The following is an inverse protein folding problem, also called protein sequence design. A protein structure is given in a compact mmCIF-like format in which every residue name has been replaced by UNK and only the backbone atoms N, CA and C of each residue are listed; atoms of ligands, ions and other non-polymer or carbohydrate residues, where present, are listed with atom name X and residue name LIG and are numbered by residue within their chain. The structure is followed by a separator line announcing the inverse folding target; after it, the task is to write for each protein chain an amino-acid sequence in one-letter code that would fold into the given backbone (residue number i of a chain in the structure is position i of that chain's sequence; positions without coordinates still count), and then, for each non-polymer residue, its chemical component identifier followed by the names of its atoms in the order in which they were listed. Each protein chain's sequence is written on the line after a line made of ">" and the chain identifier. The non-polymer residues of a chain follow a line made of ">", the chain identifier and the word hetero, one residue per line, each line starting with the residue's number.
data_IF_769192903363
#
_entry.id   IF_769192903363
#
_cell.length_a   1.000
_cell.length_b   1.000
_cell.length_c   1.000
_cell.angle_alpha   90.00
_cell.angle_beta   90.00
_cell.angle_gamma   90.00
#
_symmetry.space_group_name_H-M   'P 1'
#
loop_
_entity.id
_entity.type
_entity.pdbx_description
1 polymer ?
#
# COMPACT_ATOMS: atom_id res chain seq x y z
N UNK A 1 -11.92 9.74 19.00
CA UNK A 1 -11.07 10.32 18.62
C UNK A 1 -10.46 11.33 20.04
N UNK A 2 -9.03 10.62 20.36
CA UNK A 2 -9.10 11.39 21.60
C UNK A 2 -8.76 12.59 21.47
N UNK A 3 -8.84 13.70 22.78
CA UNK A 3 -9.08 15.12 22.59
C UNK A 3 -7.38 15.85 22.33
N UNK A 4 -6.60 15.03 22.05
CA UNK A 4 -4.96 15.08 21.80
C UNK A 4 -4.85 15.02 20.43
N UNK A 5 -5.34 14.35 19.57
CA UNK A 5 -5.14 13.96 18.14
C UNK A 5 -5.92 15.31 17.28
N UNK A 6 -5.10 15.35 16.38
CA UNK A 6 -5.50 16.90 15.70
C UNK A 6 -6.13 15.94 14.28
N UNK A 7 -5.78 14.80 13.80
CA UNK A 7 -6.41 14.44 12.73
C UNK A 7 -6.32 12.85 12.87
N UNK A 8 -7.37 11.81 11.62
CA UNK A 8 -6.60 10.90 11.22
C UNK A 8 -7.25 10.80 10.26
N UNK A 9 -6.38 9.44 9.03
CA UNK A 9 -6.57 9.08 7.87
C UNK A 9 -6.84 7.73 7.99
N UNK A 10 -7.07 7.28 6.72
CA UNK A 10 -7.25 5.80 6.04
C UNK A 10 -7.49 5.64 5.09
N UNK A 11 -6.53 5.31 4.31
CA UNK A 11 -7.61 4.21 3.30
C UNK A 11 -8.73 3.29 3.58
N UNK A 12 -9.37 2.77 2.56
CA UNK A 12 -10.12 1.20 3.00
C UNK A 12 -9.29 0.70 2.28
N UNK A 13 -9.05 -0.66 3.00
CA UNK A 13 -8.10 -1.50 2.22
C UNK A 13 -9.27 -2.44 2.45
N UNK A 14 -8.96 -3.37 1.60
CA UNK A 14 -9.84 -4.85 0.77
C UNK A 14 -9.17 -5.37 1.89
N UNK A 15 -10.07 -6.42 2.48
CA UNK A 15 -9.36 -7.58 2.83
C UNK A 15 -9.55 -8.80 2.05
N UNK A 16 -9.18 -8.92 1.02
CA UNK A 16 -8.86 -10.31 0.04
C UNK A 16 -7.31 -10.96 0.80
N UNK A 17 -7.52 -12.17 0.82
CA UNK A 17 -6.50 -13.05 1.88
C UNK A 17 -5.18 -13.11 0.94
N UNK A 18 -4.79 -12.86 0.35
CA UNK A 18 -4.11 -13.06 -0.49
C UNK A 18 -3.26 -11.76 -1.39
N UNK A 19 -2.43 -11.49 -0.99
CA UNK A 19 -1.10 -10.27 -2.23
C UNK A 19 -1.03 -9.35 -1.53
N UNK A 20 -0.42 -7.99 -1.62
CA UNK A 20 0.24 -7.17 -1.01
C UNK A 20 -1.31 -5.89 -0.65
N UNK A 21 -1.30 -5.48 0.51
CA UNK A 21 -2.59 -4.93 0.84
C UNK A 21 -2.31 -3.39 0.40
N UNK A 22 -3.21 -2.77 -0.74
CA UNK A 22 -2.99 -2.07 -1.44
C UNK A 22 -4.58 -0.91 -0.72
N UNK A 23 -4.17 0.33 -0.62
CA UNK A 23 -5.73 1.52 -0.89
C UNK A 23 -6.45 1.71 -1.52
N UNK A 24 -7.74 1.51 -1.69
CA UNK A 24 -8.55 1.90 -2.64
C UNK A 24 -8.19 3.41 -2.86
N UNK A 25 -7.52 4.19 -2.50
CA UNK A 25 -7.16 5.45 -2.87
C UNK A 25 -6.19 5.30 -3.97
N UNK A 26 -5.12 4.45 -3.42
CA UNK A 26 -4.16 4.15 -3.82
C UNK A 26 -4.71 3.30 -5.64
N UNK A 27 -5.27 2.26 -5.49
CA UNK A 27 -5.74 1.53 -6.59
C UNK A 27 -6.98 2.98 -7.61
N UNK A 28 -7.43 3.30 -7.25
CA UNK A 28 -8.35 4.60 -7.92
C UNK A 28 -7.53 5.32 -8.41
N UNK A 29 -6.55 5.80 -8.01
CA UNK A 29 -5.65 7.38 -8.44
C UNK A 29 -4.40 6.49 -9.48
N UNK A 30 -4.18 5.26 -9.06
CA UNK A 30 -2.71 4.91 -10.05
C UNK A 30 -3.74 3.99 -11.81
N UNK A 31 -4.65 3.36 -11.22
CA UNK A 31 -5.79 2.39 -12.13
C UNK A 31 -6.46 3.19 -13.20
N UNK A 32 -7.37 4.44 -12.11
CA UNK A 32 -8.21 4.82 -12.93
C UNK A 32 -9.53 4.26 -12.51
N UNK A 33 -9.56 3.31 -12.17
CA UNK A 33 -10.69 2.16 -12.13
C UNK A 33 -10.89 2.16 -10.15
N UNK A 34 -12.71 1.80 -10.02
CA UNK A 34 -13.05 1.59 -8.56
C UNK A 34 -12.95 -0.47 -8.77
N UNK A 35 -12.44 -1.14 -7.99
CA UNK A 35 -12.58 -2.28 -7.57
C UNK A 35 -13.87 -2.74 -7.42
N UNK A 36 -14.70 -3.83 -8.03
CA UNK A 36 -16.19 -4.18 -7.85
C UNK A 36 -16.53 -4.99 -6.64
N UNK A 37 -15.77 -5.29 -5.55
CA UNK A 37 -15.21 -5.45 -4.34
C UNK A 37 -16.33 -4.57 -3.71
N UNK A 38 -15.39 -3.75 -3.75
CA UNK A 38 -15.67 -2.27 -2.87
C UNK A 38 -16.53 -1.53 -3.44
N UNK A 39 -17.65 -1.56 -4.38
CA UNK A 39 -18.87 -0.49 -4.95
C UNK A 39 -19.80 -0.15 -3.53
N UNK A 40 -19.82 1.20 -3.18
CA UNK A 40 -20.92 1.70 -2.13
C UNK A 40 -19.67 1.66 -0.31
N UNK A 41 -18.88 1.77 -0.53
CA UNK A 41 -17.91 1.97 0.97
C UNK A 41 -17.34 3.37 0.44
N UNK A 42 -16.18 3.79 1.63
CA UNK A 42 -16.04 5.25 1.05
C UNK A 42 -14.20 4.25 0.94
N UNK A 43 -14.07 5.39 -0.23
CA UNK A 43 -12.05 4.94 -0.61
C UNK A 43 -11.27 5.48 0.13
N UNK A 44 -11.57 6.55 0.59
CA UNK A 44 -10.39 6.99 2.11
C UNK A 44 -11.41 7.84 2.80
N UNK A 45 -10.75 7.79 4.30
CA UNK A 45 -11.16 8.75 5.40
C UNK A 45 -10.71 10.21 5.89
N UNK A 46 -10.74 11.06 5.86
CA UNK A 46 -10.24 11.96 6.64
C UNK A 46 -10.88 12.43 7.83
N UNK A 47 -10.79 12.46 9.20
CA UNK A 47 -11.22 13.45 10.25
C UNK A 47 -10.46 14.46 10.88
N UNK A 48 -11.17 15.17 11.35
CA UNK A 48 -10.09 16.47 11.85
C UNK A 48 -10.81 16.65 13.46
N UNK A 49 -10.19 17.24 14.10
CA UNK A 49 -10.50 17.06 15.37
C UNK A 49 -10.98 18.86 15.65
N UNK A 50 -12.32 19.37 15.40
CA UNK A 50 -12.61 20.62 16.19
C UNK A 50 -13.60 20.43 17.13
N UNK A 51 -13.54 19.88 17.91
CA UNK A 51 -13.86 19.43 19.05
C UNK A 51 -14.40 20.95 19.74
N UNK A 52 -15.53 21.52 20.11
CA UNK A 52 -14.95 22.45 21.06
C UNK A 52 -14.52 22.08 22.79
N UNK A 53 -14.66 21.07 22.47
CA UNK A 53 -14.00 20.37 24.51
C UNK A 53 -12.68 20.49 23.99
N UNK A 54 -11.98 20.05 23.05
CA UNK A 54 -10.36 20.01 23.20
C UNK A 54 -9.54 21.09 22.70
N UNK A 55 -10.42 22.50 22.66
CA UNK A 55 -9.76 23.94 22.66
C UNK A 55 -8.44 23.83 21.41
N UNK A 56 -8.39 22.88 20.04
CA UNK A 56 -7.52 22.94 19.23
C UNK A 56 -7.84 24.41 19.03
N UNK A 57 -6.66 25.23 18.79
CA UNK A 57 -6.65 26.30 18.11
C UNK A 57 -6.10 26.29 16.54
N UNK A 58 -7.06 26.66 15.75
CA UNK A 58 -6.94 26.07 14.45
C UNK A 58 -6.55 27.56 13.36
N UNK A 59 -5.39 27.49 13.24
CA UNK A 59 -5.17 28.35 11.87
C UNK A 59 -5.67 27.71 10.28
N UNK A 60 -6.51 28.38 9.80
CA UNK A 60 -6.77 27.83 8.79
C UNK A 60 -7.05 28.49 7.36
N UNK A 61 -5.75 29.46 7.06
CA UNK A 61 -5.35 30.18 5.63
C UNK A 61 -4.90 29.32 5.04
N UNK A 62 -5.11 29.03 3.63
CA UNK A 62 -4.70 28.51 2.79
C UNK A 62 -3.45 29.39 2.41
N UNK A 63 -3.19 30.80 2.27
CA UNK A 63 -2.34 31.71 1.80
C UNK A 63 -0.93 31.18 2.72
N UNK A 64 0.11 30.29 1.77
CA UNK A 64 1.28 30.12 2.67
C UNK A 64 1.97 31.37 2.98
N UNK A 65 1.84 32.45 2.89
CA UNK A 65 2.54 33.87 3.71
C UNK A 65 1.86 33.98 4.71
N UNK A 66 0.63 33.57 5.08
CA UNK A 66 -0.27 34.10 6.41
C UNK A 66 0.06 32.51 7.43
N UNK A 67 1.23 32.99 8.04
CA UNK A 67 1.56 31.61 9.11
C UNK A 67 0.82 31.19 10.66
N UNK A 68 0.21 30.40 10.76
CA UNK A 68 0.35 29.89 12.42
C UNK A 68 0.78 30.66 13.47
N UNK A 69 0.11 31.27 14.49
CA UNK A 69 0.85 31.78 15.75
C UNK A 69 1.45 30.66 16.65
N UNK A 70 1.78 31.41 17.21
CA UNK A 70 3.20 30.14 18.60
C UNK A 70 1.70 29.41 19.41
N UNK A 71 0.77 29.86 19.18
CA UNK A 71 -0.36 29.09 19.97
C UNK A 71 -1.70 28.86 19.13
N UNK A 72 -1.21 28.44 17.66
CA UNK A 72 -2.25 27.83 16.86
C UNK A 72 -1.15 26.87 16.32
N UNK A 73 -2.13 25.25 15.87
CA UNK A 73 -1.93 24.88 14.80
C UNK A 73 -2.47 25.24 13.16
N UNK A 74 -1.38 24.47 12.27
CA UNK A 74 -1.63 24.83 11.15
C UNK A 74 -2.27 23.28 10.33
N UNK A 75 -3.69 23.85 10.40
CA UNK A 75 -5.31 22.93 9.32
C UNK A 75 -4.41 22.59 7.92
N UNK A 76 -3.74 22.94 7.81
CA UNK A 76 -3.15 22.76 5.90
C UNK A 76 -2.29 22.11 6.54
N UNK A 77 -1.05 22.28 6.86
CA UNK A 77 -0.27 21.03 7.14
C UNK A 77 -0.72 19.37 7.91
N UNK A 78 -1.67 20.01 8.69
CA UNK A 78 -2.63 18.52 9.38
C UNK A 78 -3.38 17.57 8.14
N UNK A 79 -4.00 18.23 7.33
CA UNK A 79 -4.65 18.07 6.36
C UNK A 79 -3.64 17.38 5.11
N UNK A 80 -2.72 18.09 5.18
CA UNK A 80 -1.48 17.51 4.44
C UNK A 80 -1.18 16.13 4.27
N UNK A 81 -0.64 16.49 5.92
CA UNK A 81 -0.25 14.82 6.90
C UNK A 81 -1.11 13.67 6.42
N UNK A 82 -2.35 13.72 7.06
CA UNK A 82 -3.20 12.90 6.97
C UNK A 82 -3.91 12.42 5.21
N UNK A 83 -3.61 13.65 4.46
CA UNK A 83 -3.52 13.09 3.41
C UNK A 83 -2.67 11.78 2.64
N UNK A 84 -1.41 12.10 3.42
CA UNK A 84 -0.55 11.17 3.08
C UNK A 84 -0.60 9.81 3.36
N UNK A 85 -1.11 9.53 4.50
CA UNK A 85 -1.71 8.04 5.07
C UNK A 85 -2.77 7.93 4.27
N UNK A 86 -4.05 8.44 4.02
CA UNK A 86 -4.54 7.93 2.88
C UNK A 86 -4.23 7.83 1.75
N UNK A 87 -3.01 8.51 1.02
CA UNK A 87 -1.97 7.78 0.14
C UNK A 87 -1.45 6.62 0.51
N UNK A 88 -1.45 5.70 1.31
CA UNK A 88 -0.59 4.49 1.38
C UNK A 88 0.44 5.29 2.52
N UNK A 89 1.14 6.58 2.56
CA UNK A 89 1.99 6.07 3.51
C UNK A 89 1.72 6.11 5.09
N UNK A 90 1.91 4.56 5.42
CA UNK A 90 1.56 4.00 6.74
C UNK A 90 2.13 2.68 6.62
N UNK A 91 2.42 2.01 7.96
CA UNK A 91 2.57 0.55 8.15
C UNK A 91 1.33 0.10 8.82
N UNK A 92 1.67 -1.28 8.17
CA UNK A 92 0.78 -2.23 9.08
C UNK A 92 1.10 -3.34 10.14
N UNK A 93 2.43 -2.98 10.20
CA UNK A 93 3.17 -3.52 11.05
C UNK A 93 2.99 -2.71 12.85
N UNK A 94 2.54 -3.56 13.49
CA UNK A 94 2.22 -3.48 14.83
C UNK A 94 3.15 -3.34 15.56
N UNK A 95 3.51 -2.27 16.34
CA UNK A 95 4.14 -2.33 17.58
C UNK A 95 3.60 -2.61 18.90
N UNK A 96 3.92 -3.99 18.98
CA UNK A 96 3.04 -4.38 20.74
C UNK A 96 3.40 -4.05 21.88
N UNK A 97 2.51 -3.85 23.03
CA UNK A 97 2.91 -3.22 24.24
C UNK A 97 3.73 -4.25 24.86
N UNK A 98 4.44 -5.82 24.20
CA UNK A 98 5.40 -6.21 24.27
C UNK A 98 6.38 -6.33 24.11
N UNK A 99 6.81 -4.84 23.07
CA UNK A 99 8.18 -4.99 22.13
C UNK A 99 8.07 -6.38 20.90
N UNK A 100 6.71 -7.21 20.90
CA UNK A 100 7.08 -8.11 19.64
C UNK A 100 6.43 -7.96 18.81
N UNK A 101 7.01 -7.31 17.74
CA UNK A 101 6.39 -7.62 16.38
C UNK A 101 5.83 -8.98 16.24
N UNK A 102 4.60 -8.36 16.25
CA UNK A 102 3.34 -10.04 15.42
C UNK A 102 2.49 -9.45 14.28
N UNK A 103 2.22 -10.19 13.26
CA UNK A 103 1.49 -10.01 12.64
C UNK A 103 -0.34 -9.69 12.97
N UNK A 104 -0.27 -8.44 12.58
CA UNK A 104 -2.04 -8.17 12.99
C UNK A 104 -2.90 -9.90 12.50
N UNK A 105 -3.70 -9.35 13.50
CA UNK A 105 -4.87 -10.71 13.09
C UNK A 105 -5.35 -10.90 11.72
N UNK A 106 -4.84 -10.46 11.30
CA UNK A 106 -4.80 -10.39 8.98
C UNK A 106 -3.75 -10.82 8.57
N UNK A 107 -2.50 -11.38 9.18
CA UNK A 107 -1.29 -11.51 8.62
C UNK A 107 -0.77 -11.01 7.19
N UNK A 108 -1.52 -9.72 7.01
CA UNK A 108 -0.88 -8.89 5.77
C UNK A 108 0.25 -8.01 6.34
N UNK A 109 0.54 -7.80 5.22
CA UNK A 109 1.81 -6.14 5.19
C UNK A 109 1.16 -5.46 3.52
N UNK A 110 1.05 -4.27 3.94
CA UNK A 110 1.41 -3.40 2.21
C UNK A 110 2.35 -2.86 2.15
N UNK A 111 2.15 -2.35 1.14
CA UNK A 111 3.41 -1.73 -0.44
C UNK A 111 4.30 -1.05 0.63
N UNK A 112 3.81 0.05 1.51
CA UNK A 112 4.70 0.67 2.21
C UNK A 112 5.94 -0.53 3.08
N UNK A 113 5.32 -1.10 3.78
CA UNK A 113 6.38 -1.97 4.50
C UNK A 113 6.94 -2.96 3.67
N UNK A 114 7.10 -3.31 2.88
CA UNK A 114 7.71 -3.55 1.87
C UNK A 114 9.70 -3.14 1.90
N UNK A 115 9.73 -1.62 1.75
CA UNK A 115 10.30 -0.63 1.65
C UNK A 115 11.19 -0.53 3.23
N UNK A 116 10.34 -1.12 4.44
CA UNK A 116 10.60 -0.88 5.15
C UNK A 116 12.27 -1.98 5.82
N UNK A 117 13.66 -1.30 5.80
CA UNK A 117 14.76 -2.10 6.43
C UNK A 117 15.06 -1.43 7.88
N UNK A 118 15.61 -2.86 8.47
CA UNK A 118 16.33 -2.53 9.88
C UNK A 118 17.84 -1.96 9.31
N UNK A 119 18.51 -0.96 10.48
CA UNK A 119 19.58 -0.67 10.03
C UNK A 119 20.41 -0.96 11.44
N UNK A 120 21.70 -1.02 11.41
CA UNK A 120 22.94 -1.12 10.56
C UNK A 120 22.48 -2.10 9.45
N UNK A 121 22.48 -2.10 7.83
CA UNK A 121 22.45 -3.08 7.19
C UNK A 121 21.61 -3.38 5.83
N UNK A 122 20.41 -2.53 5.60
CA UNK A 122 19.62 -2.23 4.85
C UNK A 122 18.71 -3.74 4.77
N UNK A 123 18.79 -4.62 5.92
CA UNK A 123 17.94 -5.79 6.21
C UNK A 123 16.32 -5.47 6.40
N UNK A 124 15.90 -5.91 5.00
CA UNK A 124 14.35 -6.14 5.32
C UNK A 124 13.72 -6.62 6.24
N UNK A 125 12.78 -5.57 6.83
CA UNK A 125 11.17 -5.98 8.05
C UNK A 125 11.12 -7.32 8.10
N UNK A 126 10.60 -7.46 6.71
CA UNK A 126 9.09 -8.33 6.78
C UNK A 126 10.00 -9.42 5.14
N UNK A 127 9.90 -10.68 5.50
CA UNK A 127 10.24 -11.60 4.22
C UNK A 127 8.86 -12.04 4.18
N UNK A 128 8.27 -12.45 2.82
CA UNK A 128 7.22 -13.05 2.05
C UNK A 128 7.64 -14.20 2.28
N UNK A 129 6.83 -14.94 2.64
CA UNK A 129 6.93 -16.31 2.77
C UNK A 129 6.30 -17.67 1.72
N UNK A 130 5.62 -16.98 0.68
CA UNK A 130 4.81 -17.79 0.38
C UNK A 130 4.14 -17.01 -0.92
N UNK A 131 5.29 -16.42 -1.79
CA UNK A 131 4.68 -15.34 -2.72
C UNK A 131 4.00 -16.56 -3.71
N UNK A 132 2.68 -15.81 -4.47
CA UNK A 132 1.86 -14.30 -3.96
C UNK A 132 1.00 -14.27 -2.74
N UNK A 133 1.19 -14.88 -2.02
CA UNK A 133 0.11 -14.96 -0.60
C UNK A 133 1.05 -13.92 0.33
N UNK A 134 0.20 -13.54 1.08
CA UNK A 134 0.82 -13.12 2.24
C UNK A 134 1.59 -13.38 3.75
N UNK A 135 1.46 -14.77 4.09
CA UNK A 135 2.51 -15.08 4.65
C UNK A 135 3.62 -14.66 5.03
N UNK A 136 3.96 -13.59 5.79
CA UNK A 136 4.98 -12.88 6.09
C UNK A 136 5.95 -13.50 7.68
N UNK A 137 6.95 -13.03 7.50
CA UNK A 137 7.58 -13.25 8.65
C UNK A 137 8.45 -12.00 9.39
N UNK A 138 8.70 -11.39 10.17
CA UNK A 138 9.64 -10.97 10.49
C UNK A 138 11.06 -11.13 10.33
N UNK A 139 11.94 -11.05 9.50
CA UNK A 139 13.63 -11.29 8.76
C UNK A 139 13.76 -11.78 10.12
N UNK A 140 14.23 -12.98 10.66
CA UNK A 140 15.36 -13.81 11.97
C UNK A 140 16.37 -13.52 11.79
N UNK A 141 16.93 -12.58 10.96
CA UNK A 141 17.95 -11.57 11.46
C UNK A 141 18.15 -10.73 12.42
N UNK A 142 17.02 -10.25 12.68
CA UNK A 142 16.75 -8.68 13.15
C UNK A 142 16.50 -9.28 14.36
N UNK A 143 17.18 -8.69 15.90
CA UNK A 143 16.55 -7.94 17.35
C UNK A 143 15.42 -7.61 17.37
N UNK A 144 13.92 -7.79 17.75
CA UNK A 144 13.08 -7.30 18.04
C UNK A 144 13.02 -5.96 18.84
N UNK A 145 13.62 -6.25 20.33
CA UNK A 145 14.09 -5.18 21.06
C UNK A 145 15.13 -3.85 20.38
N UNK A 146 15.67 -3.72 19.53
CA UNK A 146 16.75 -3.36 18.63
C UNK A 146 15.77 -2.15 17.71
N UNK A 147 14.69 -2.33 17.61
CA UNK A 147 13.63 -1.25 17.22
C UNK A 147 12.92 -0.56 17.51
N UNK A 148 13.00 -0.12 18.87
CA UNK A 148 12.09 0.71 19.59
C UNK A 148 12.89 1.71 20.53
N UNK A 149 13.90 2.39 19.47
CA UNK A 149 14.33 3.58 20.42
C UNK A 149 14.41 4.99 19.29
N UNK A 150 14.18 4.25 17.93
CA UNK A 150 14.12 5.17 16.57
C UNK A 150 15.21 5.18 16.40
N UNK A 151 16.77 4.55 17.11
CA UNK A 151 18.31 4.94 17.44
C UNK A 151 18.71 3.98 18.27
N UNK A 152 19.59 2.91 17.48
CA UNK A 152 19.89 1.47 17.61
C UNK A 152 20.93 1.41 19.02
N UNK A 153 21.63 3.13 19.22
CA UNK A 153 22.38 3.47 20.55
C UNK A 153 22.36 5.16 20.29
N UNK A 154 23.51 5.55 21.06
CA UNK A 154 23.37 7.27 20.62
C UNK A 154 24.00 7.28 19.60
N UNK A 155 24.71 6.94 18.52
CA UNK A 155 24.99 6.97 17.41
C UNK A 155 24.39 6.63 15.87
N UNK A 156 24.34 7.38 15.00
CA UNK A 156 23.61 8.75 13.67
C UNK A 156 22.72 7.70 12.71
N UNK A 157 22.48 7.06 13.11
CA UNK A 157 21.94 5.73 12.14
C UNK A 157 20.10 5.72 12.85
N UNK A 158 19.45 5.87 12.01
CA UNK A 158 17.53 5.32 12.62
C UNK A 158 17.73 3.47 12.79
N UNK A 159 16.65 3.21 13.73
CA UNK A 159 16.73 1.75 13.72
C UNK A 159 16.09 0.90 11.99
N UNK A 160 15.31 2.13 11.98
CA UNK A 160 14.17 1.68 10.82
C UNK A 160 14.18 2.50 9.59
N UNK A 161 14.72 2.37 8.31
CA UNK A 161 14.86 3.11 7.35
C UNK A 161 13.26 3.07 6.60
N UNK A 162 12.65 3.52 5.52
CA UNK A 162 12.38 3.33 4.39
C UNK A 162 12.89 3.14 3.68
N UNK A 163 13.61 2.18 2.77
CA UNK A 163 15.22 1.84 1.97
C UNK A 163 14.04 2.11 0.16
N UNK A 164 14.55 3.41 -0.81
CA UNK A 164 14.40 2.85 -1.83
C UNK A 164 15.51 3.58 -2.55
N UNK A 165 15.61 3.60 -3.97
CA UNK A 165 16.97 3.97 -4.50
C UNK A 165 18.67 3.77 -4.20
N UNK A 166 18.45 2.84 -3.05
CA UNK A 166 19.32 2.90 -1.78
C UNK A 166 19.24 4.28 -1.41
N UNK A 167 18.80 4.81 -1.07
CA UNK A 167 18.37 5.78 0.03
C UNK A 167 17.93 5.40 1.01
N UNK A 168 18.39 5.61 2.36
CA UNK A 168 17.35 5.42 3.72
C UNK A 168 16.89 6.77 4.08
N UNK A 169 15.18 6.61 4.15
CA UNK A 169 15.01 7.78 4.92
C UNK A 169 14.07 7.21 6.35
N UNK A 170 15.02 8.20 7.34
CA UNK A 170 14.45 7.12 8.81
C UNK A 170 12.77 7.25 9.59
N UNK A 171 12.34 6.15 9.24
CA UNK A 171 11.12 6.14 10.33
C UNK A 171 11.27 6.10 11.92
N UNK A 172 10.25 6.68 12.02
CA UNK A 172 9.82 6.74 13.49
C UNK A 172 9.17 5.40 13.99
N UNK A 173 10.08 4.97 14.90
CA UNK A 173 10.10 3.46 15.59
C UNK A 173 9.37 3.97 16.60
N UNK A 174 9.28 4.82 17.51
CA UNK A 174 8.67 5.37 19.16
C UNK A 174 8.97 4.27 19.64
N UNK A 175 8.62 4.55 21.23
CA UNK A 175 8.28 3.37 22.21
C UNK A 175 7.83 2.19 21.97
N UNK A 176 7.71 1.00 22.53
CA UNK A 176 6.80 -0.37 22.72
C UNK A 176 5.31 -0.02 22.35
N UNK A 177 4.53 -0.14 21.88
CA UNK A 177 2.94 -0.02 22.09
C UNK A 177 3.18 1.40 21.39
N UNK A 178 3.88 2.18 20.68
CA UNK A 178 3.87 3.66 19.89
C UNK A 178 2.78 3.24 18.64
N UNK A 179 1.29 3.69 18.79
CA UNK A 179 0.80 3.73 17.92
C UNK A 179 0.88 4.61 16.64
N UNK A 180 2.07 5.20 16.75
CA UNK A 180 2.60 5.72 15.03
C UNK A 180 3.66 5.13 14.71
N UNK A 181 4.14 4.31 15.62
CA UNK A 181 5.43 3.84 14.64
C UNK A 181 5.09 3.11 13.57
N UNK A 182 6.36 3.11 12.45
CA UNK A 182 6.47 2.83 11.28
C UNK A 182 5.87 3.12 10.22
N UNK A 183 5.12 4.53 10.76
CA UNK A 183 4.02 5.56 9.44
C UNK A 183 4.30 6.74 9.40
N UNK A 184 5.64 7.02 10.01
CA UNK A 184 6.10 8.45 10.35
C UNK A 184 7.81 8.11 9.80
N UNK A 185 8.46 9.93 9.89
CA UNK A 185 9.63 9.91 9.49
C UNK A 185 9.63 10.72 10.76
N UNK A 186 11.08 9.96 11.39
CA UNK A 186 11.82 11.09 12.51
C UNK A 186 13.36 11.16 12.19
N UNK A 187 14.08 11.88 12.39
CA UNK A 187 15.66 11.78 11.87
C UNK A 187 16.21 12.15 13.43
N UNK A 188 15.89 12.18 14.41
CA UNK A 188 16.29 12.22 15.62
C UNK A 188 17.49 11.62 16.37
N UNK A 189 18.10 11.13 15.44
CA UNK A 189 19.25 9.66 15.90
C UNK A 189 20.53 10.38 15.63
N UNK A 190 20.74 11.61 15.01
CA UNK A 190 22.13 11.96 15.05
C UNK A 190 22.46 13.32 15.40
N UNK A 191 21.55 13.57 16.46
CA UNK A 191 21.37 14.88 17.75
C UNK A 191 21.38 16.13 17.15
N UNK A 192 20.85 16.47 15.43
CA UNK A 192 20.56 17.35 14.78
C UNK A 192 19.07 17.41 14.99
N UNK A 193 18.46 18.98 15.43
CA UNK A 193 17.38 19.30 14.85
C UNK A 193 16.38 18.59 13.51
N UNK A 194 15.56 17.67 13.48
CA UNK A 194 15.13 17.39 11.89
C UNK A 194 14.97 18.37 11.29
N UNK A 195 15.00 17.69 10.18
CA UNK A 195 13.64 18.59 9.34
C UNK A 195 12.86 18.64 9.19
N UNK A 196 11.66 19.41 9.04
CA UNK A 196 10.33 19.78 9.12
C UNK A 196 9.38 19.03 8.25
N UNK A 197 9.43 17.75 8.23
CA UNK A 197 8.86 16.47 7.44
C UNK A 197 7.18 16.96 8.09
N UNK A 198 6.67 16.79 6.56
CA UNK A 198 5.02 16.52 6.59
C UNK A 198 4.80 15.61 7.79
N UNK A 199 5.12 14.49 8.05
CA UNK A 199 5.29 12.85 8.30
C UNK A 199 5.63 13.36 9.48
N UNK A 200 6.26 13.94 10.38
CA UNK A 200 6.79 13.61 11.61
C UNK A 200 5.44 13.32 12.30
N UNK A 201 5.43 12.23 13.60
CA UNK A 201 3.70 12.32 14.12
C UNK A 201 4.40 13.48 15.15
N UNK A 202 4.52 14.45 15.09
CA UNK A 202 4.27 15.39 15.92
C UNK A 202 4.54 16.96 15.32
N UNK A 203 3.30 17.94 15.68
CA UNK A 203 3.60 19.10 15.14
C UNK A 203 3.36 20.32 16.29
N UNK A 204 4.11 21.07 16.13
CA UNK A 204 4.28 22.28 17.29
C UNK A 204 3.42 23.54 16.57
N UNK A 205 2.79 23.93 17.32
CA UNK A 205 2.44 24.99 17.61
C UNK A 205 3.39 26.42 16.34
N UNK A 206 2.09 27.24 15.93
CA UNK A 206 3.08 28.13 14.72
C UNK A 206 4.12 27.48 13.80
N UNK A 207 3.91 26.17 13.69
CA UNK A 207 4.52 25.89 12.69
C UNK A 207 3.65 25.39 11.72
N UNK A 208 3.83 25.61 10.27
CA UNK A 208 3.45 25.63 8.84
C UNK A 208 4.56 24.24 8.35
N UNK A 209 3.80 22.91 7.60
CA UNK A 209 4.44 21.80 6.97
C UNK A 209 4.33 22.02 5.41
N UNK A 210 5.10 21.61 4.91
CA UNK A 210 4.74 21.11 3.43
C UNK A 210 5.89 19.96 2.88
N UNK A 211 5.04 19.19 2.06
CA UNK A 211 5.96 17.58 1.86
C UNK A 211 7.75 17.77 1.36
N UNK A 212 8.40 17.27 2.30
CA UNK A 212 10.16 17.17 1.45
C UNK A 212 9.54 16.78 0.75
N UNK A 213 11.50 16.53 -0.34
CA UNK A 213 11.49 15.60 -1.40
C UNK A 213 10.99 14.28 -1.09
N UNK A 214 12.01 13.74 0.59
CA UNK A 214 12.10 12.59 0.33
C UNK A 214 10.65 11.98 0.59
N UNK A 215 9.47 13.06 1.36
CA UNK A 215 8.20 12.25 1.12
C UNK A 215 7.83 12.29 -0.20
N UNK A 216 7.87 13.49 -1.11
CA UNK A 216 7.97 12.84 -2.30
C UNK A 216 8.67 11.55 -3.05
N UNK A 217 9.67 11.08 -2.69
CA UNK A 217 10.45 9.99 -2.52
C UNK A 217 9.90 8.39 -2.56
N UNK A 218 8.94 8.69 -1.62
CA UNK A 218 8.24 7.85 -0.85
C UNK A 218 7.27 7.16 -1.62
N UNK A 219 6.34 8.80 -1.82
CA UNK A 219 5.27 8.69 -2.60
C UNK A 219 5.51 7.88 -3.73
N UNK A 220 6.49 8.26 -5.27
CA UNK A 220 7.34 7.57 -5.72
C UNK A 220 6.98 6.04 -5.91
N UNK A 221 7.99 5.60 -4.52
CA UNK A 221 8.63 4.62 -4.40
C UNK A 221 7.53 3.62 -4.06
N UNK A 222 5.70 3.98 -3.77
CA UNK A 222 4.94 3.78 -3.95
C UNK A 222 3.90 3.02 -4.71
N UNK A 223 4.61 4.21 -5.77
CA UNK A 223 3.93 3.70 -7.69
C UNK A 223 3.09 4.82 -7.83
N UNK A 224 3.31 6.41 -7.11
CA UNK A 224 2.42 7.64 -7.55
C UNK A 224 3.17 8.23 -8.45
N UNK A 225 2.58 8.56 -9.70
CA UNK A 225 3.21 9.45 -10.89
C UNK A 225 3.25 11.01 -10.10
N UNK A 226 4.29 11.62 -10.17
CA UNK A 226 4.40 12.90 -9.45
C UNK A 226 4.44 13.49 -10.65
N UNK A 227 3.47 14.83 -10.50
CA UNK A 227 3.83 16.36 -11.55
C UNK A 227 4.28 17.71 -10.79
N UNK A 228 5.04 17.39 -9.60
CA UNK A 228 5.69 18.37 -8.99
C UNK A 228 7.28 17.93 -9.02
N UNK A 229 8.53 19.10 -9.29
CA UNK A 229 9.41 19.04 -8.53
C UNK A 229 10.36 18.42 -9.17
N UNK A 230 10.68 17.86 -10.43
CA UNK A 230 11.55 16.96 -11.61
C UNK A 230 11.77 15.74 -11.31
N UNK A 231 10.84 15.22 -10.08
CA UNK A 231 11.25 14.03 -9.30
C UNK A 231 10.61 13.07 -10.75
N UNK A 232 10.88 12.26 -11.58
CA UNK A 232 10.74 11.23 -12.67
C UNK A 232 10.21 10.07 -11.86
N UNK A 233 9.31 9.43 -11.05
CA UNK A 233 8.80 8.77 -10.11
C UNK A 233 9.64 7.41 -10.40
N UNK A 234 9.92 7.03 -12.35
CA UNK A 234 9.99 5.95 -12.50
C UNK A 234 9.55 5.01 -12.80
N UNK A 235 9.37 3.50 -13.05
CA UNK A 235 8.64 3.05 -13.35
C UNK A 235 7.26 2.60 -12.39
N UNK A 236 6.80 3.54 -12.44
CA UNK A 236 5.04 3.10 -11.50
C UNK A 236 4.54 1.82 -12.42
N UNK A 237 4.06 1.04 -11.29
CA UNK A 237 3.10 0.01 -11.52
C UNK A 237 1.73 -0.32 -10.75
N UNK A 238 0.70 -0.54 -11.25
CA UNK A 238 -0.35 -0.63 -11.03
C UNK A 238 -1.39 -1.28 -12.03
N UNK A 239 -1.68 -2.72 -11.27
CA UNK A 239 -2.49 -3.29 -11.64
C UNK A 239 -3.94 -3.00 -11.36
N UNK A 240 -5.16 -3.13 -12.67
CA UNK A 240 -6.29 -2.88 -12.46
C UNK A 240 -7.67 -4.57 -12.85
N UNK A 241 -8.23 -4.53 -12.18
CA UNK A 241 -8.87 -5.91 -12.30
C UNK A 241 -9.39 -5.96 -13.72
N UNK A 242 -9.12 -7.28 -14.69
CA UNK A 242 -9.59 -7.41 -15.73
C UNK A 242 -11.25 -8.50 -15.55
N UNK A 243 -11.99 -7.80 -16.45
CA UNK A 243 -13.09 -8.08 -17.06
C UNK A 243 -13.28 -8.96 -17.95
N UNK A 244 -12.11 -8.95 -19.26
CA UNK A 244 -11.90 -9.41 -20.26
C UNK A 244 -10.78 -8.89 -21.07
N UNK A 245 -10.78 -9.20 -22.14
CA UNK A 245 -8.95 -9.01 -23.23
C UNK A 245 -9.14 -7.19 -22.95
N UNK A 246 -7.91 -6.43 -22.69
CA UNK A 246 -8.00 -5.21 -23.19
C UNK A 246 -9.38 -4.58 -22.34
N UNK A 247 -9.73 -4.95 -20.96
CA UNK A 247 -10.99 -4.45 -20.33
C UNK A 247 -12.18 -4.29 -20.95
N UNK A 248 -12.18 -4.78 -21.88
CA UNK A 248 -13.26 -4.94 -22.78
C UNK A 248 -13.87 -6.15 -22.96
N UNK A 249 -15.27 -6.69 -23.30
CA UNK A 249 -15.93 -7.65 -23.19
C UNK A 249 -15.74 -8.83 -22.10
N UNK A 250 -16.78 -9.32 -20.69
CA UNK A 250 -16.43 -9.84 -20.21
C UNK A 250 -16.10 -11.04 -20.79
N UNK A 251 -15.77 -11.72 -19.93
CA UNK A 251 -14.30 -13.34 -19.54
C UNK A 251 -15.18 -14.16 -19.60
N UNK A 252 -16.04 -14.77 -20.53
CA UNK A 252 -17.19 -15.87 -20.24
C UNK A 252 -16.93 -16.63 -21.18
N UNK A 253 -16.87 -18.29 -20.16
CA UNK A 253 -16.74 -19.28 -21.00
C UNK A 253 -18.13 -20.21 -20.66
N UNK A 254 -18.74 -21.06 -21.40
CA UNK A 254 -19.17 -22.70 -20.96
C UNK A 254 -18.59 -23.22 -20.10
N UNK A 255 -18.89 -23.77 -18.99
CA UNK A 255 -18.15 -24.29 -17.96
C UNK A 255 -17.36 -25.55 -18.30
N UNK A 256 -17.47 -26.48 -19.44
CA UNK A 256 -16.99 -27.33 -20.00
C UNK A 256 -15.84 -27.40 -21.06
N UNK A 257 -15.52 -25.94 -21.16
CA UNK A 257 -14.81 -25.48 -21.86
C UNK A 257 -13.68 -25.17 -21.36
N UNK A 258 -12.55 -24.14 -21.83
CA UNK A 258 -11.50 -23.67 -21.42
C UNK A 258 -11.49 -22.17 -22.16
N UNK A 259 -11.38 -21.29 -21.55
CA UNK A 259 -10.49 -19.83 -22.00
C UNK A 259 -9.14 -19.60 -22.33
N UNK A 260 -8.77 -19.11 -23.21
CA UNK A 260 -7.31 -18.85 -23.74
C UNK A 260 -7.36 -17.10 -23.78
N UNK A 261 -6.40 -16.72 -23.26
CA UNK A 261 -6.10 -15.54 -23.05
C UNK A 261 -4.79 -14.87 -23.06
N UNK A 262 -3.70 -13.96 -23.25
CA UNK A 262 -2.58 -13.98 -23.14
C UNK A 262 -2.06 -13.17 -22.35
N UNK A 263 -1.08 -12.86 -21.82
CA UNK A 263 -0.73 -11.58 -21.06
C UNK A 263 -1.10 -9.77 -21.14
N UNK A 264 -0.72 -9.85 -22.59
CA UNK A 264 -1.16 -8.44 -23.35
C UNK A 264 -2.20 -8.36 -22.87
N UNK A 265 -3.98 -9.17 -22.73
CA UNK A 265 -4.69 -9.28 -22.46
C UNK A 265 -5.30 -8.50 -21.03
N UNK A 266 -4.68 -8.86 -20.33
CA UNK A 266 -3.94 -8.71 -18.65
C UNK A 266 -3.48 -7.26 -18.38
N UNK A 267 -2.48 -6.97 -19.29
CA UNK A 267 -1.33 -6.11 -18.69
C UNK A 267 -1.86 -4.62 -19.87
N UNK A 268 -2.72 -4.61 -20.65
CA UNK A 268 -3.06 -3.62 -21.07
C UNK A 268 -4.24 -2.41 -20.43
N UNK A 269 -4.75 -2.69 -19.23
CA UNK A 269 -4.85 -1.80 -18.31
C UNK A 269 -4.03 -1.49 -17.60
N UNK A 270 -2.82 -2.24 -17.08
CA UNK A 270 -2.20 -1.66 -16.00
C UNK A 270 -0.97 -0.85 -16.79
N UNK A 271 -0.93 0.38 -15.52
CA UNK A 271 -0.45 1.48 -15.86
C UNK A 271 1.04 1.54 -15.59
N UNK A 272 1.85 2.60 -16.60
CA UNK A 272 2.30 2.34 -18.23
C UNK A 272 3.34 1.03 -18.23
N UNK A 273 3.53 1.00 -17.03
CA UNK A 273 5.02 -0.25 -17.06
C UNK A 273 5.06 -1.56 -16.78
N UNK A 274 4.34 -2.28 -17.11
CA UNK A 274 4.09 -3.20 -16.72
C UNK A 274 4.50 -4.35 -18.54
N UNK A 275 5.65 -4.95 -17.78
CA UNK A 275 5.83 -5.94 -18.80
C UNK A 275 6.11 -7.36 -18.91
N UNK A 276 5.63 -7.92 -17.69
CA UNK A 276 5.53 -9.37 -17.23
C UNK A 276 4.38 -9.46 -16.51
N UNK A 277 3.84 -11.00 -15.75
CA UNK A 277 2.65 -11.24 -14.59
C UNK A 277 3.10 -12.44 -14.17
N UNK A 278 2.90 -12.30 -12.85
CA UNK A 278 2.57 -13.89 -11.76
C UNK A 278 0.99 -13.56 -11.75
N UNK A 279 0.78 -14.69 -12.64
CA UNK A 279 -0.68 -15.53 -12.48
C UNK A 279 -0.54 -16.81 -11.80
N UNK A 280 -1.71 -16.75 -10.74
CA UNK A 280 -2.25 -17.76 -9.95
C UNK A 280 -3.82 -18.20 -9.86
N UNK A 281 -4.55 -19.35 -9.67
CA UNK A 281 -6.03 -19.12 -9.32
C UNK A 281 -6.26 -19.05 -8.25
N UNK A 282 -6.71 -18.12 -7.74
CA UNK A 282 -7.45 -17.43 -6.11
C UNK A 282 -8.03 -19.01 -5.56
N UNK A 283 -8.68 -19.93 -6.30
CA UNK A 283 -8.84 -20.68 -5.91
C UNK A 283 -9.22 -22.15 -6.61
N UNK A 284 -7.87 -23.12 -6.16
CA UNK A 284 -7.69 -24.35 -6.64
C UNK A 284 -8.96 -25.34 -7.33
N UNK A 285 -10.14 -24.18 -6.42
CA UNK A 285 -10.70 -26.03 -6.19
C UNK A 285 -11.80 -25.12 -7.98
N UNK A 286 -11.92 -24.34 -8.16
CA UNK A 286 -12.99 -23.47 -9.58
C UNK A 286 -12.25 -23.67 -10.40
N UNK A 287 -10.91 -24.02 -11.03
CA UNK A 287 -10.65 -25.03 -12.45
C UNK A 287 -8.95 -24.87 -12.44
N UNK A 288 -8.30 -25.48 -13.34
CA UNK A 288 -7.19 -24.82 -13.76
C UNK A 288 -6.81 -24.28 -14.62
N UNK A 289 -5.59 -23.69 -14.08
CA UNK A 289 -4.78 -22.39 -14.95
C UNK A 289 -3.50 -23.34 -15.23
N UNK A 290 -3.35 -23.38 -16.79
CA UNK A 290 -2.22 -23.80 -17.38
C UNK A 290 -1.51 -22.43 -18.19
N UNK A 291 -0.17 -22.41 -18.10
CA UNK A 291 0.52 -21.35 -18.61
C UNK A 291 1.15 -21.95 -19.88
N UNK A 292 1.61 -21.14 -21.01
CA UNK A 292 1.89 -22.19 -22.24
C UNK A 292 2.39 -20.75 -22.71
N UNK A 293 3.99 -20.08 -22.53
CA UNK A 293 4.67 -19.10 -23.00
C UNK A 293 3.72 -18.10 -22.37
N UNK A 294 3.35 -17.00 -23.23
CA UNK A 294 3.18 -15.39 -22.39
C UNK A 294 1.14 -15.91 -22.95
N UNK A 295 0.95 -16.72 -23.04
CA UNK A 295 -0.71 -17.88 -23.01
C UNK A 295 -1.08 -18.75 -22.08
N UNK A 296 -2.11 -17.87 -21.35
CA UNK A 296 -3.08 -18.86 -20.43
C UNK A 296 -4.13 -18.93 -20.75
N UNK A 297 -4.26 -20.59 -20.32
CA UNK A 297 -5.77 -21.28 -20.41
C UNK A 297 -6.55 -21.83 -18.96
N UNK A 298 -7.45 -21.44 -19.35
CA UNK A 298 -8.25 -21.69 -18.24
C UNK A 298 -9.63 -22.32 -18.18
N UNK A 299 -9.50 -23.19 -17.87
CA UNK A 299 -10.84 -24.55 -17.56
C UNK A 299 -11.46 -24.55 -16.48
N UNK A 300 -12.87 -24.39 -16.29
CA UNK A 300 -13.36 -24.14 -15.01
C UNK A 300 -14.13 -25.30 -14.78
N UNK A 301 -14.62 -25.64 -13.35
CA UNK A 301 -14.85 -26.78 -13.27
C UNK A 301 -16.38 -27.19 -12.57
N UNK A 302 -16.68 -25.98 -12.46
CA UNK A 302 -18.34 -25.57 -12.28
C UNK A 302 -18.64 -24.37 -12.98
N UNK A 303 -19.75 -23.80 -12.82
CA UNK A 303 -20.41 -22.66 -13.38
C UNK A 303 -20.36 -21.79 -12.34
N UNK A 304 -20.39 -20.50 -12.73
CA UNK A 304 -20.34 -19.41 -11.82
C UNK A 304 -19.48 -18.23 -11.82
N UNK A 305 -18.73 -17.36 -10.79
CA UNK A 305 -17.99 -16.44 -11.11
C UNK A 305 -16.80 -17.35 -10.56
N UNK A 306 -15.92 -17.04 -11.33
CA UNK A 306 -14.45 -17.66 -10.99
C UNK A 306 -13.17 -16.25 -11.12
N UNK A 307 -12.13 -16.76 -10.32
CA UNK A 307 -11.56 -15.36 -9.97
C UNK A 307 -10.12 -15.75 -10.29
N UNK A 308 -9.36 -15.51 -11.08
CA UNK A 308 -7.18 -15.80 -10.88
C UNK A 308 -6.89 -14.04 -10.23
N UNK A 309 -6.01 -14.51 -9.76
CA UNK A 309 -5.10 -13.48 -9.36
C UNK A 309 -3.92 -13.13 -9.84
N UNK A 310 -3.43 -12.49 -10.09
CA UNK A 310 -1.92 -11.82 -10.50
C UNK A 310 -1.33 -10.29 -10.36
N UNK A 311 -0.16 -10.54 -10.46
CA UNK A 311 0.72 -9.79 -10.24
C UNK A 311 1.32 -9.20 -11.20
N UNK A 312 1.00 -7.79 -11.25
CA UNK A 312 2.46 -7.25 -12.97
C UNK A 312 3.70 -7.46 -12.30
N UNK A 313 4.83 -6.88 -13.33
CA UNK A 313 6.45 -6.54 -13.15
C UNK A 313 6.71 -5.72 -13.37
N UNK A 314 6.90 -4.63 -13.44
CA UNK A 314 7.57 -3.68 -13.60
C UNK A 314 8.73 -3.53 -14.83
N UNK A 315 9.47 -2.30 -14.83
CA UNK A 315 10.64 -2.18 -15.32
C UNK A 315 11.78 -2.36 -13.57
N UNK A 316 12.93 -2.94 -14.21
CA UNK A 316 13.79 -3.51 -12.87
C UNK A 316 12.94 -4.65 -12.02
N UNK A 317 12.43 -5.04 -12.14
CA UNK A 317 11.78 -6.35 -11.33
C UNK A 317 10.52 -6.23 -10.12
N UNK A 318 10.23 -4.79 -10.63
CA UNK A 318 9.59 -4.65 -9.43
C UNK A 318 7.65 -5.02 -9.45
N UNK A 319 7.19 -5.72 -8.61
CA UNK A 319 6.06 -6.00 -8.73
C UNK A 319 5.08 -4.94 -8.12
N UNK A 320 3.86 -5.06 -9.22
CA UNK A 320 2.79 -4.27 -9.28
C UNK A 320 1.74 -4.42 -7.58
N UNK A 321 0.68 -3.80 -7.59
CA UNK A 321 -0.70 -4.53 -6.69
C UNK A 321 -1.16 -5.32 -6.97
N UNK A 322 -2.08 -6.17 -6.38
CA UNK A 322 -2.98 -7.46 -6.39
C UNK A 322 -3.99 -6.78 -7.50
N UNK A 323 -4.00 -7.84 -8.46
CA UNK A 323 -5.20 -7.42 -9.67
C UNK A 323 -6.07 -9.04 -9.86
N UNK A 324 -7.45 -8.92 -10.29
CA UNK A 324 -7.93 -9.83 -10.39
C UNK A 324 -8.32 -10.24 -12.00
N UNK A 325 -8.41 -11.45 -12.14
CA UNK A 325 -9.36 -11.33 -13.46
C UNK A 325 -10.50 -12.36 -13.29
N UNK A 326 -11.98 -11.78 -13.88
CA UNK A 326 -13.04 -11.94 -13.46
C UNK A 326 -13.60 -13.20 -14.43
N UNK A 327 -13.92 -14.29 -14.38
CA UNK A 327 -14.49 -15.37 -15.66
C UNK A 327 -15.56 -15.84 -14.85
N UNK A 328 -16.56 -15.50 -16.39
CA UNK A 328 -18.00 -16.15 -15.54
C UNK A 328 -18.03 -17.62 -16.50
N UNK A 329 -18.18 -18.40 -16.01
CA UNK A 329 -18.48 -19.97 -16.37
C UNK A 329 -19.80 -19.69 -16.19
N UNK A 330 -20.39 -20.27 -17.52
CA UNK A 330 -21.54 -20.17 -17.66
C UNK A 330 -22.79 -21.66 -17.75
N UNK A 331 -23.52 -22.21 -16.79
CA UNK A 331 -24.09 -23.54 -17.01
C UNK A 331 -24.98 -23.15 -18.50
N UNK A 332 -24.31 -24.35 -19.28
CA UNK A 332 -25.08 -24.29 -20.75
C UNK A 332 -25.19 -25.70 -20.75
N UNK A 333 -26.62 -26.35 -20.73
CA UNK A 333 -27.13 -27.99 -20.82
C UNK A 333 -26.47 -28.52 -22.04
N UNK A 334 -26.96 -27.62 -22.97
CA UNK A 334 -26.64 -27.94 -24.38
C UNK A 334 -25.17 -28.46 -24.91
N UNK A 335 -24.40 -27.53 -24.56
CA UNK A 335 -22.50 -27.97 -24.44
C UNK A 335 -22.10 -28.71 -23.12
N UNK A 336 -22.88 -29.05 -22.39
CA UNK A 336 -22.11 -29.49 -21.04
C UNK A 336 -22.90 -30.81 -20.99
N UNK A 337 -23.53 -31.65 -22.21
CA UNK A 337 -24.62 -33.05 -21.86
C UNK A 337 -23.95 -34.09 -20.66
N UNK A 338 -23.33 -34.44 -20.24
CA UNK A 338 -22.39 -35.21 -19.51
C UNK A 338 -22.71 -35.30 -18.13
N UNK A 339 -22.60 -33.66 -17.61
CA UNK A 339 -22.60 -33.33 -16.08
C UNK A 339 -23.74 -32.99 -15.10
N UNK A 340 -25.35 -33.16 -15.50
CA UNK A 340 -26.63 -33.35 -15.33
C UNK A 340 -27.32 -34.30 -15.12
#
# INVERSE_FOLDING_TARGET
>A
MDMEVLGLASSYFGVDQQGILDGMVWEIINSGQVSYEYSGFFHGLLRFNFDPASAVPWHASFNPLDLPMNNEFDLYSVAYHEAFHMLGFASFLVNSDNGNFAPPATMAFNRYDRFLTAEPGGVPLILNNNPPGFDWSLNPVIVVNDLYNSCDDPLTNPDVCFSSGGVCYPVFTGDPGSPNAFSHLNIDCDGVASAEFLMNPTLPNGVRRTPTIEEWEILCALGYTLSVGETNCGCDLAAADDRGPDCEDGFSIPFCQCLEFSKADLLANDSPNAIDLVIQANNPFTGQLTQTGDNFLYCPNRPGLHTLKYFPIGCGGQEGNTAFVFIEALADSDLCPELL
#
